data_IF_315252715751
#
_entry.id   IF_315252715751
#
_cell.length_a   1.000
_cell.length_b   1.000
_cell.length_c   1.000
_cell.angle_alpha   90.00
_cell.angle_beta   90.00
_cell.angle_gamma   90.00
#
_symmetry.space_group_name_H-M   'P 1'
#
loop_
_entity.id
_entity.type
_entity.pdbx_description
1 polymer ?
#
# COMPACT_ATOMS: atom_id res chain seq x y z
N UNK A 1 18.13 11.71 7.88
CA UNK A 1 17.52 10.71 8.43
C UNK A 1 15.90 10.83 7.82
N UNK A 2 15.28 9.95 7.20
CA UNK A 2 13.73 10.19 7.10
C UNK A 2 12.66 10.87 8.43
N UNK A 3 13.13 10.32 9.17
CA UNK A 3 12.18 10.57 10.44
C UNK A 3 12.78 11.91 10.73
N UNK A 4 13.38 12.49 10.71
CA UNK A 4 13.65 13.93 11.05
C UNK A 4 12.52 15.23 10.73
N UNK A 5 11.89 14.67 9.59
CA UNK A 5 11.11 15.53 8.89
C UNK A 5 9.53 14.09 8.23
N UNK A 6 8.75 13.68 9.27
CA UNK A 6 8.16 12.96 9.28
C UNK A 6 7.09 13.32 7.92
N UNK A 7 6.63 12.33 6.96
CA UNK A 7 5.64 12.91 6.62
C UNK A 7 4.73 12.01 6.24
N UNK A 8 3.48 12.27 6.48
CA UNK A 8 2.32 11.11 6.21
C UNK A 8 1.76 11.71 5.12
N UNK A 9 1.47 9.39 4.12
CA UNK A 9 1.04 9.84 2.92
C UNK A 9 0.28 8.65 2.76
N UNK A 10 -0.94 8.24 2.16
CA UNK A 10 -1.51 7.85 1.54
C UNK A 10 -1.05 7.13 0.34
N UNK A 11 -1.35 6.03 0.51
CA UNK A 11 -0.43 4.90 -1.10
C UNK A 11 -1.78 4.30 -1.68
N UNK A 12 -1.71 3.77 -2.90
CA UNK A 12 -1.98 2.32 -3.38
C UNK A 12 -0.71 1.99 -4.00
N UNK A 13 -0.48 0.42 -3.23
CA UNK A 13 0.54 -0.47 -3.77
C UNK A 13 0.13 -1.37 -4.53
N UNK A 14 0.35 -1.98 -5.52
CA UNK A 14 0.85 -3.30 -6.42
C UNK A 14 1.98 -3.93 -6.81
N UNK A 15 2.05 -4.83 -5.88
CA UNK A 15 3.39 -5.80 -5.86
C UNK A 15 3.12 -6.93 -6.68
N UNK A 16 3.36 -6.93 -8.05
CA UNK A 16 3.69 -7.80 -9.18
C UNK A 16 5.03 -9.01 -9.00
N UNK A 17 4.52 -10.11 -8.62
CA UNK A 17 5.34 -10.87 -9.17
C UNK A 17 5.86 -11.84 -10.24
N UNK A 18 6.20 -11.67 -10.94
CA UNK A 18 6.72 -12.50 -12.70
C UNK A 18 7.72 -13.63 -12.41
N UNK A 19 7.27 -13.90 -13.26
CA UNK A 19 8.26 -15.84 -13.81
C UNK A 19 7.74 -16.67 -12.36
N UNK A 20 6.64 -16.70 -11.99
CA UNK A 20 6.47 -17.59 -11.24
C UNK A 20 4.73 -18.48 -11.10
N UNK A 21 4.43 -18.29 -12.77
CA UNK A 21 3.11 -18.72 -13.16
C UNK A 21 1.86 -18.07 -13.49
N UNK A 22 0.85 -18.48 -13.31
CA UNK A 22 -0.25 -17.60 -13.48
C UNK A 22 -1.12 -17.55 -12.49
N UNK A 23 -0.88 -17.98 -11.39
CA UNK A 23 -1.32 -17.64 -9.87
C UNK A 23 -0.68 -16.86 -8.89
N UNK A 24 -0.84 -15.83 -8.36
CA UNK A 24 0.51 -15.41 -7.43
C UNK A 24 -0.53 -15.07 -6.03
N UNK A 25 -1.32 -16.30 -6.07
CA UNK A 25 -1.86 -15.89 -4.69
C UNK A 25 -1.13 -15.87 -3.44
N UNK A 26 -0.03 -16.82 -3.33
CA UNK A 26 0.72 -17.38 -2.46
C UNK A 26 1.56 -16.28 -2.19
N UNK A 27 1.96 -15.40 -2.98
CA UNK A 27 2.89 -14.25 -3.06
C UNK A 27 2.21 -13.22 -2.94
N UNK A 28 1.26 -12.96 -2.88
CA UNK A 28 0.41 -11.84 -2.65
C UNK A 28 -0.18 -11.95 -1.46
N UNK A 29 -0.43 -12.72 -0.88
CA UNK A 29 -1.17 -13.38 0.90
C UNK A 29 0.55 -12.85 1.69
N UNK A 30 1.34 -13.24 1.28
CA UNK A 30 2.65 -13.17 1.86
C UNK A 30 2.63 -11.33 2.23
N UNK A 31 2.89 -10.59 0.98
CA UNK A 31 2.98 -9.36 0.78
C UNK A 31 1.85 -8.39 1.96
N UNK A 32 0.65 -9.47 1.54
CA UNK A 32 -0.54 -8.57 2.35
C UNK A 32 -0.16 -8.90 3.93
N UNK A 33 0.20 -9.67 4.84
CA UNK A 33 0.78 -9.89 5.90
C UNK A 33 1.37 -8.72 6.54
N UNK A 34 2.76 -8.97 5.12
CA UNK A 34 3.91 -8.07 5.61
C UNK A 34 3.47 -6.17 6.12
N UNK A 35 2.53 -6.55 4.89
CA UNK A 35 1.77 -5.02 5.09
C UNK A 35 0.84 -4.00 5.80
N UNK A 36 0.34 -5.68 7.04
CA UNK A 36 -0.60 -5.35 8.01
C UNK A 36 0.16 -5.53 9.46
N UNK A 37 1.34 -6.35 9.17
CA UNK A 37 1.91 -6.55 10.12
C UNK A 37 3.01 -5.37 10.81
N UNK A 38 3.18 -4.43 9.48
CA UNK A 38 4.06 -3.35 9.85
C UNK A 38 3.72 -1.85 10.44
N UNK A 39 2.92 -2.08 10.97
CA UNK A 39 1.63 -0.97 11.76
C UNK A 39 0.94 0.36 10.76
N UNK A 40 1.29 0.25 9.66
CA UNK A 40 0.59 1.21 8.75
C UNK A 40 -1.07 0.72 8.80
N UNK A 41 -1.83 1.51 8.32
CA UNK A 41 -3.05 1.62 7.86
C UNK A 41 -3.56 0.73 6.67
N UNK A 42 -3.68 -0.37 6.46
CA UNK A 42 -3.96 -0.92 5.38
C UNK A 42 -5.46 -1.41 5.10
N UNK A 43 -5.88 -1.29 3.84
CA UNK A 43 -7.36 -1.90 3.23
C UNK A 43 -6.90 -2.39 1.76
N UNK A 44 -7.28 -3.60 1.79
CA UNK A 44 -7.11 -4.39 0.36
C UNK A 44 -7.83 -4.26 -0.30
N UNK A 45 -7.72 -4.29 -1.55
CA UNK A 45 -8.82 -4.30 -2.59
C UNK A 45 -8.06 -5.47 -3.87
N UNK A 46 -8.87 -5.46 -4.89
CA UNK A 46 -8.61 -6.18 -6.21
C UNK A 46 -7.60 -6.19 -6.53
N UNK A 47 -7.34 -5.01 -6.75
CA UNK A 47 -5.49 -4.64 -7.48
C UNK A 47 -4.41 -4.21 -6.80
N UNK A 48 -4.98 -4.62 -5.31
CA UNK A 48 -3.61 -4.20 -4.27
C UNK A 48 -4.36 -3.58 -3.16
N UNK A 49 -3.08 -2.81 -2.61
CA UNK A 49 -3.78 -2.67 -1.05
C UNK A 49 -3.51 -0.80 -0.35
N UNK A 50 -4.13 -0.15 -0.39
CA UNK A 50 -4.48 1.28 -0.04
C UNK A 50 -3.44 1.07 1.44
N UNK A 51 -2.35 1.70 1.46
CA UNK A 51 -1.74 1.88 2.99
C UNK A 51 -1.94 3.34 3.38
N UNK A 52 -1.70 3.46 4.85
CA UNK A 52 -1.46 5.25 4.70
C UNK A 52 -0.75 4.68 6.29
N UNK A 53 0.33 5.88 6.34
CA UNK A 53 1.01 5.90 7.18
C UNK A 53 2.34 6.60 6.98
N UNK A 54 3.37 6.69 7.92
CA UNK A 54 4.67 7.71 7.35
C UNK A 54 5.39 7.42 6.14
N UNK A 55 5.73 8.42 5.74
CA UNK A 55 6.30 7.82 3.97
C UNK A 55 7.32 6.57 4.52
N UNK A 56 8.10 6.76 4.91
CA UNK A 56 9.76 6.09 5.60
C UNK A 56 9.29 4.53 5.61
N UNK A 57 8.19 4.13 6.44
CA UNK A 57 7.58 3.53 6.76
C UNK A 57 6.87 2.36 5.77
N UNK A 58 5.73 3.35 4.98
CA UNK A 58 5.55 2.62 3.71
C UNK A 58 6.55 2.16 2.91
N UNK A 59 7.29 2.83 2.57
CA UNK A 59 8.51 2.69 1.27
C UNK A 59 9.44 1.55 2.13
N UNK A 60 9.90 1.38 3.57
CA UNK A 60 10.15 0.18 4.14
C UNK A 60 9.53 -1.15 4.21
N UNK A 61 8.10 -0.87 4.30
CA UNK A 61 7.13 -2.23 4.46
C UNK A 61 7.15 -2.86 2.67
N UNK A 62 7.00 -2.11 1.81
CA UNK A 62 7.32 -2.40 0.46
C UNK A 62 8.68 -3.15 -0.11
N UNK A 63 9.65 -2.60 0.44
CA UNK A 63 11.41 -3.19 0.94
C UNK A 63 11.12 -4.67 0.82
N UNK A 64 10.38 -4.42 2.73
CA UNK A 64 10.72 -5.99 3.08
C UNK A 64 9.36 -6.90 2.26
N UNK A 65 8.83 -6.41 1.41
CA UNK A 65 7.61 -7.47 0.57
C UNK A 65 8.83 -7.99 -0.34
N UNK A 66 9.17 -7.00 -1.11
CA UNK A 66 10.83 -7.43 -2.18
C UNK A 66 11.45 -8.34 -1.39
N UNK A 67 12.11 -8.56 -0.62
CA UNK A 67 12.88 -9.31 0.45
C UNK A 67 12.48 -10.62 0.20
N UNK A 68 11.15 -10.78 1.15
CA UNK A 68 10.23 -11.94 1.40
C UNK A 68 9.93 -12.69 -0.03
N UNK A 69 9.59 -11.98 -1.03
CA UNK A 69 9.35 -12.50 -2.48
C UNK A 69 10.57 -13.17 -2.83
N UNK A 70 11.54 -12.36 -3.00
CA UNK A 70 13.20 -13.04 -3.54
C UNK A 70 13.41 -14.51 -2.87
N UNK A 71 13.26 -13.99 -1.50
CA UNK A 71 13.74 -15.15 -0.91
C UNK A 71 12.79 -16.63 -0.84
N UNK A 72 11.57 -16.19 -1.26
CA UNK A 72 10.82 -17.39 -1.65
C UNK A 72 10.87 -17.60 -3.39
N UNK A 73 11.90 -17.00 -3.83
CA UNK A 73 12.05 -17.79 -5.56
C UNK A 73 11.76 -17.02 -6.03
N UNK A 74 10.90 -15.80 -6.00
CA UNK A 74 10.43 -15.07 -7.02
C UNK A 74 11.35 -14.39 -7.56
N UNK A 75 12.21 -14.30 -9.06
CA UNK A 75 13.11 -13.76 -9.88
C UNK A 75 13.30 -12.66 -10.11
N UNK A 76 11.96 -12.07 -10.20
CA UNK A 76 11.83 -10.92 -10.87
C UNK A 76 10.20 -9.99 -9.91
N UNK A 77 10.78 -8.65 -9.57
CA UNK A 77 9.42 -8.39 -9.27
C UNK A 77 8.85 -6.79 -9.48
N UNK A 78 7.79 -6.66 -9.99
CA UNK A 78 7.83 -4.90 -10.68
C UNK A 78 6.46 -4.33 -9.52
N UNK A 79 6.70 -3.24 -9.14
CA UNK A 79 5.76 -2.51 -8.24
C UNK A 79 4.91 -1.26 -8.42
N UNK A 80 3.99 -1.26 -8.54
CA UNK A 80 3.52 -0.12 -8.95
C UNK A 80 2.76 1.05 -7.53
N UNK A 81 3.51 1.70 -7.48
CA UNK A 81 2.79 2.71 -6.03
C UNK A 81 2.80 4.28 -6.23
N UNK A 82 1.23 4.11 -6.29
CA UNK A 82 0.74 6.36 -6.44
C UNK A 82 0.75 6.53 -4.97
N UNK A 83 1.20 7.65 -4.47
CA UNK A 83 1.59 8.06 -3.34
C UNK A 83 1.07 9.64 -3.04
N UNK A 84 0.76 9.82 -2.60
CA UNK A 84 -0.05 10.96 -2.04
C UNK A 84 -0.19 11.80 -0.77
N UNK A 85 0.70 12.82 -0.60
CA UNK A 85 0.88 13.57 0.29
C UNK A 85 0.43 15.02 0.17
N UNK A 86 -0.07 15.37 1.59
CA UNK A 86 -1.41 17.28 1.52
C UNK A 86 -0.81 17.70 2.87
N UNK A 87 -0.41 18.70 2.78
CA UNK A 87 0.43 19.62 4.12
C UNK A 87 -1.08 20.56 4.27
N UNK A 88 -2.31 20.86 3.49
CA UNK A 88 -3.29 21.92 3.76
C UNK A 88 -4.04 21.48 4.96
N UNK A 89 -4.41 19.90 4.91
CA UNK A 89 -5.23 19.30 6.18
C UNK A 89 -4.56 17.81 6.79
N UNK A 90 -5.35 17.14 7.57
CA UNK A 90 -5.42 16.07 8.06
C UNK A 90 -6.75 14.76 7.81
N UNK A 91 -6.35 14.32 6.36
CA UNK A 91 -6.96 13.23 6.16
C UNK A 91 -6.60 11.74 5.91
N UNK A 92 -7.64 10.98 6.05
CA UNK A 92 -7.40 9.79 6.01
C UNK A 92 -7.78 9.07 4.84
N UNK A 93 -7.78 8.24 4.74
CA UNK A 93 -8.14 7.28 3.33
C UNK A 93 -9.98 6.87 3.32
N UNK A 94 -10.19 6.68 4.57
CA UNK A 94 -11.44 6.98 5.22
C UNK A 94 -12.37 8.18 4.57
N UNK A 95 -11.63 9.16 5.26
CA UNK A 95 -12.53 10.32 4.98
C UNK A 95 -12.77 11.24 3.81
N UNK A 96 -11.52 10.47 2.61
CA UNK A 96 -11.57 10.26 1.16
C UNK A 96 -12.64 9.90 0.20
N UNK A 97 -13.25 8.52 0.90
CA UNK A 97 -13.91 7.74 0.31
C UNK A 97 -15.14 8.35 1.16
N UNK A 98 -15.48 8.53 2.00
CA UNK A 98 -16.15 9.04 2.66
C UNK A 98 -16.59 10.19 2.00
N UNK A 99 -16.15 11.20 1.63
CA UNK A 99 -16.67 12.63 1.18
C UNK A 99 -16.98 12.24 -0.33
N UNK A 100 -16.76 11.40 -0.75
CA UNK A 100 -17.21 10.84 -2.28
C UNK A 100 -18.86 9.93 -2.09
N UNK A 101 -18.72 9.11 -1.14
CA UNK A 101 -19.97 8.44 -0.68
C UNK A 101 -21.22 9.37 -0.22
N UNK A 102 -20.68 10.10 0.46
CA UNK A 102 -21.75 11.40 0.88
C UNK A 102 -22.15 12.19 0.23
N UNK A 103 -20.87 12.83 -1.46
CA UNK A 103 -21.83 13.47 -2.38
C UNK A 103 -22.43 12.48 -3.25
N UNK A 104 -22.36 11.26 -3.72
CA UNK A 104 -22.90 10.24 -4.03
C UNK A 104 -24.60 10.12 -3.82
N UNK A 105 -24.54 10.22 -2.27
CA UNK A 105 -26.09 10.26 -1.65
C UNK A 105 -26.87 11.74 -1.68
N UNK A 106 -26.28 12.77 -1.84
CA UNK A 106 -26.74 13.92 -1.88
C UNK A 106 -27.21 14.02 -3.30
N UNK A 107 -26.96 12.75 -4.28
CA UNK A 107 -27.48 13.22 -5.50
C UNK A 107 -28.60 12.65 -5.93
N UNK A 108 -29.40 13.05 -5.75
CA UNK A 108 -31.16 12.09 -5.77
C UNK A 108 -31.76 12.92 -7.10
#
# INVERSE_FOLDING_TARGET
>A
MGLEHPMKAIADVCIIPLGVGASVSKEVTECERILRESGLKTRLHAYGTNVEGEWDEIMAAVKRCHEALHAMGVPRISTNIRIGTRIDKNQTMEDKVRKVEEGLAGRR
#
